data_IF_901490311578
#
_entry.id   IF_901490311578
#
_cell.length_a   1.000
_cell.length_b   1.000
_cell.length_c   1.000
_cell.angle_alpha   90.00
_cell.angle_beta   90.00
_cell.angle_gamma   90.00
#
_symmetry.space_group_name_H-M   'P 1'
#
loop_
_entity.id
_entity.type
_entity.pdbx_description
1 polymer ?
#
# COMPACT_ATOMS: atom_id res chain seq x y z
N UNK A 1 -0.81 24.45 -1.74
CA UNK A 1 0.29 23.53 -0.74
C UNK A 1 1.19 23.54 0.08
N UNK A 2 2.39 24.09 -0.50
CA UNK A 2 3.30 24.46 -0.05
C UNK A 2 3.30 25.51 1.35
N UNK A 3 3.16 26.49 1.20
CA UNK A 3 2.64 27.63 1.83
C UNK A 3 2.05 27.21 3.00
N UNK A 4 0.64 26.60 2.73
CA UNK A 4 0.12 25.61 4.06
C UNK A 4 0.45 25.05 5.01
N UNK A 5 1.51 24.06 4.50
CA UNK A 5 2.22 23.21 4.69
C UNK A 5 3.66 23.79 6.05
N UNK A 6 3.98 24.85 5.04
CA UNK A 6 4.85 25.46 5.93
C UNK A 6 4.21 26.18 6.95
N UNK A 7 2.90 26.96 7.12
CA UNK A 7 2.20 27.49 8.27
C UNK A 7 2.21 26.32 9.08
N UNK A 8 1.88 25.16 8.89
CA UNK A 8 1.62 23.81 9.50
C UNK A 8 2.64 23.37 10.49
N UNK A 9 3.89 23.43 9.73
CA UNK A 9 5.45 23.27 10.45
C UNK A 9 5.55 23.72 11.15
N UNK A 10 5.44 25.16 11.31
CA UNK A 10 5.80 26.73 11.57
C UNK A 10 4.72 27.06 13.21
N UNK A 11 3.60 26.45 13.06
CA UNK A 11 3.05 25.92 14.25
C UNK A 11 3.05 24.74 15.16
N UNK A 12 4.00 23.79 14.78
CA UNK A 12 4.45 22.66 15.77
C UNK A 12 5.41 23.23 16.76
N UNK A 13 4.99 23.24 17.77
CA UNK A 13 5.87 23.41 18.87
C UNK A 13 6.75 22.22 19.75
N UNK A 14 5.96 20.90 19.36
CA UNK A 14 6.40 20.05 19.62
C UNK A 14 7.69 19.45 18.64
N UNK A 15 9.08 19.60 19.23
CA UNK A 15 10.26 18.91 18.19
C UNK A 15 9.93 17.17 17.52
N UNK A 16 9.17 16.78 18.51
CA UNK A 16 9.11 15.17 18.49
C UNK A 16 7.73 15.14 17.05
N UNK A 17 6.89 15.76 17.41
CA UNK A 17 6.23 15.99 16.66
C UNK A 17 6.61 16.32 15.16
N UNK A 18 7.58 17.86 15.12
CA UNK A 18 7.95 18.27 13.72
C UNK A 18 9.10 16.67 13.02
N UNK A 19 9.49 16.13 13.91
CA UNK A 19 10.82 14.62 13.39
C UNK A 19 9.52 13.90 13.06
N UNK A 20 8.26 13.49 12.71
CA UNK A 20 7.55 12.65 12.74
C UNK A 20 7.25 12.90 11.28
N UNK A 21 6.50 14.80 11.43
CA UNK A 21 6.08 15.57 10.38
C UNK A 21 7.14 15.20 9.08
N UNK A 22 8.25 15.89 9.39
CA UNK A 22 10.01 15.60 8.29
C UNK A 22 9.85 13.79 7.77
N UNK A 23 9.79 12.94 8.43
CA UNK A 23 9.63 11.34 8.31
C UNK A 23 9.01 11.05 7.35
N UNK A 24 7.61 11.30 7.55
CA UNK A 24 6.71 11.43 7.01
C UNK A 24 6.65 11.79 4.85
N UNK A 25 7.07 13.27 5.30
CA UNK A 25 7.42 13.97 3.88
C UNK A 25 8.63 13.36 3.47
N UNK A 26 9.50 13.01 4.02
CA UNK A 26 10.44 12.38 3.67
C UNK A 26 10.82 11.26 2.82
N UNK A 27 10.13 10.09 3.15
CA UNK A 27 9.22 8.95 3.10
C UNK A 27 8.48 9.22 1.85
N UNK A 28 7.68 9.95 1.33
CA UNK A 28 6.92 10.35 0.27
C UNK A 28 8.31 11.17 -0.70
N UNK A 29 9.23 11.71 -0.34
CA UNK A 29 10.35 11.79 -1.68
C UNK A 29 11.25 10.75 -1.52
N UNK A 30 11.27 10.11 -1.32
CA UNK A 30 11.70 8.63 -1.64
C UNK A 30 10.93 7.66 -1.93
N UNK A 31 10.04 7.95 -2.64
CA UNK A 31 9.14 7.36 -3.49
C UNK A 31 9.33 6.97 -5.18
N UNK A 32 10.46 6.10 -5.67
CA UNK A 32 10.46 5.36 -7.29
C UNK A 32 9.82 4.90 -7.62
N UNK A 33 9.54 5.10 -8.94
CA UNK A 33 8.32 4.11 -9.80
C UNK A 33 9.13 2.71 -9.67
N UNK A 34 8.52 2.16 -9.34
CA UNK A 34 8.94 0.44 -9.44
C UNK A 34 9.83 -0.18 -7.91
N UNK A 35 9.64 0.74 -7.25
CA UNK A 35 10.38 0.22 -6.17
C UNK A 35 9.46 -0.65 -5.47
N UNK A 36 8.76 -1.09 -5.39
CA UNK A 36 7.69 -2.32 -4.68
C UNK A 36 8.39 -3.56 -5.50
N UNK A 37 7.72 -3.43 -6.33
CA UNK A 37 8.28 -4.59 -7.47
C UNK A 37 9.93 -5.14 -7.36
N UNK A 38 10.34 -3.97 -7.79
CA UNK A 38 12.04 -3.94 -7.47
C UNK A 38 12.18 -4.79 -5.81
N UNK A 39 12.03 -4.23 -5.00
CA UNK A 39 13.08 -5.26 -3.99
C UNK A 39 12.02 -6.50 -3.55
N UNK A 40 10.80 -6.98 -5.10
CA UNK A 40 10.90 -8.32 -4.39
C UNK A 40 11.93 -9.52 -5.13
N UNK A 41 12.23 -10.40 -4.22
CA UNK A 41 12.87 -11.66 -4.74
C UNK A 41 12.45 -12.34 -6.00
N UNK A 42 12.98 -13.15 -6.35
CA UNK A 42 12.62 -13.57 -8.01
C UNK A 42 11.43 -14.81 -7.49
N UNK A 43 11.45 -15.11 -6.84
CA UNK A 43 10.40 -16.14 -6.46
C UNK A 43 8.92 -15.76 -6.28
N UNK A 44 9.04 -13.99 -5.40
CA UNK A 44 8.10 -13.58 -5.44
C UNK A 44 7.62 -12.46 -6.48
N UNK A 45 8.55 -12.08 -7.09
CA UNK A 45 8.42 -11.57 -8.53
C UNK A 45 7.43 -12.66 -9.15
N UNK A 46 7.58 -13.70 -9.29
CA UNK A 46 7.27 -14.46 -10.18
C UNK A 46 5.94 -14.94 -10.00
N UNK A 47 5.97 -15.48 -8.67
CA UNK A 47 4.67 -15.18 -7.83
C UNK A 47 3.27 -14.23 -8.64
N UNK A 48 4.50 -13.14 -8.59
CA UNK A 48 3.35 -11.83 -8.55
C UNK A 48 2.72 -11.66 -10.10
N UNK A 49 3.47 -11.69 -10.71
CA UNK A 49 3.40 -11.81 -12.55
C UNK A 49 2.69 -13.35 -12.76
N UNK A 50 2.48 -14.14 -11.86
CA UNK A 50 1.49 -15.34 -11.98
C UNK A 50 -0.12 -15.12 -11.43
N UNK A 51 -0.18 -14.73 -10.52
CA UNK A 51 -1.30 -14.40 -10.04
C UNK A 51 -2.21 -12.85 -10.66
N UNK A 52 -1.35 -12.12 -10.98
CA UNK A 52 -2.18 -11.29 -12.04
C UNK A 52 -2.30 -11.82 -13.07
N UNK A 53 -1.52 -12.61 -13.96
CA UNK A 53 -2.03 -13.23 -15.42
C UNK A 53 -3.73 -14.00 -14.86
N UNK A 54 -3.23 -14.95 -13.61
CA UNK A 54 -4.65 -15.87 -13.33
C UNK A 54 -5.57 -14.38 -12.93
N UNK A 55 -5.45 -13.88 -12.35
CA UNK A 55 -6.59 -12.58 -12.26
C UNK A 55 -7.31 -11.68 -13.52
N UNK A 56 -6.31 -12.24 -14.91
CA UNK A 56 -7.50 -11.79 -16.31
C UNK A 56 -8.17 -12.89 -16.49
N UNK A 57 -7.54 -13.85 -16.18
CA UNK A 57 -8.57 -15.27 -16.38
C UNK A 57 -10.00 -15.71 -15.82
N UNK A 58 -10.64 -15.53 -15.87
CA UNK A 58 -11.85 -15.44 -15.48
C UNK A 58 -12.53 -16.91 -14.98
N UNK A 59 -11.53 -18.11 -15.56
CA UNK A 59 -11.82 -19.14 -15.32
C UNK A 59 -11.41 -19.94 -13.83
N UNK A 60 -10.05 -18.65 -13.49
CA UNK A 60 -9.53 -18.61 -12.31
C UNK A 60 -9.60 -18.28 -11.01
N UNK A 61 -11.11 -17.25 -11.29
CA UNK A 61 -11.58 -16.52 -10.65
C UNK A 61 -12.56 -17.39 -9.15
N UNK A 62 -12.41 -17.46 -7.98
CA UNK A 62 -13.44 -17.51 -7.12
C UNK A 62 -14.75 -17.28 -7.36
N UNK A 63 -15.84 -18.02 -7.21
CA UNK A 63 -17.04 -17.38 -7.13
C UNK A 63 -17.27 -16.68 -5.59
N UNK A 64 -18.10 -15.61 -5.79
CA UNK A 64 -18.00 -14.71 -4.67
C UNK A 64 -18.59 -14.60 -3.92
N UNK A 65 -19.62 -15.37 -3.94
CA UNK A 65 -21.13 -16.52 -3.03
C UNK A 65 -20.25 -17.37 -2.27
N UNK A 66 -19.25 -18.36 -3.40
CA UNK A 66 -18.86 -19.39 -2.76
C UNK A 66 -17.51 -19.26 -1.62
N UNK A 67 -16.95 -18.28 -1.67
CA UNK A 67 -16.02 -17.13 -1.14
C UNK A 67 -16.62 -16.91 0.29
N UNK A 68 -17.70 -16.18 -0.06
CA UNK A 68 -18.39 -15.60 1.60
C UNK A 68 -18.88 -16.62 2.46
N UNK A 69 -19.91 -17.74 1.76
CA UNK A 69 -20.03 -18.84 2.46
C UNK A 69 -18.79 -19.71 2.83
N UNK A 70 -17.74 -19.68 2.46
CA UNK A 70 -16.59 -19.86 3.10
C UNK A 70 -15.88 -19.62 4.09
N UNK A 71 -15.91 -18.42 3.88
CA UNK A 71 -15.32 -17.30 5.13
C UNK A 71 -15.91 -16.46 6.02
N UNK A 72 -17.68 -16.88 6.12
CA UNK A 72 -18.77 -16.53 6.88
C UNK A 72 -18.49 -15.95 8.19
N UNK A 73 -17.28 -16.85 8.86
CA UNK A 73 -17.16 -16.51 10.11
C UNK A 73 -16.44 -15.20 9.99
N UNK A 74 -15.51 -14.38 9.21
CA UNK A 74 -14.79 -13.48 9.20
C UNK A 74 -15.49 -12.19 8.23
N UNK A 75 -16.18 -12.69 7.24
CA UNK A 75 -16.83 -11.64 6.91
C UNK A 75 -18.51 -11.46 7.27
N UNK A 76 -18.65 -12.04 7.95
CA UNK A 76 -20.18 -11.44 8.96
C UNK A 76 -19.96 -10.48 9.54
N UNK A 77 -20.78 -9.52 9.29
CA UNK A 77 -20.40 -8.30 10.42
C UNK A 77 -21.88 -8.12 10.92
#
# INVERSE_FOLDING_TARGET
MRENLHKIINSIENNDLLEMVYEVLESKNQYKQGSLINNLNVAERKELYESYNESLDESKLVDLEALKKSHSKWLEK
#
